data_IF_484567568278
#
_entry.id   IF_484567568278
#
_cell.length_a   1.000
_cell.length_b   1.000
_cell.length_c   1.000
_cell.angle_alpha   90.00
_cell.angle_beta   90.00
_cell.angle_gamma   90.00
#
_symmetry.space_group_name_H-M   'P 1'
#
loop_
_entity.id
_entity.type
_entity.pdbx_description
1 polymer ?
#
# COMPACT_ATOMS: atom_id res chain seq x y z
N UNK A 1 2.67 -9.33 -23.44
CA UNK A 1 2.93 -9.35 -21.95
C UNK A 1 4.18 -8.21 -21.49
N UNK A 2 3.93 -7.11 -21.32
CA UNK A 2 4.89 -6.58 -20.76
C UNK A 2 5.90 -6.37 -19.64
N UNK A 3 7.10 -6.94 -19.63
CA UNK A 3 7.42 -7.90 -18.21
C UNK A 3 7.42 -6.48 -17.37
N UNK A 4 7.23 -6.58 -16.00
CA UNK A 4 7.42 -6.04 -15.02
C UNK A 4 8.95 -6.18 -14.79
N UNK A 5 9.50 -4.71 -14.85
CA UNK A 5 10.93 -4.89 -14.58
C UNK A 5 10.58 -4.84 -12.73
N UNK A 6 11.45 -5.63 -12.19
CA UNK A 6 11.62 -5.42 -10.49
C UNK A 6 12.45 -3.90 -10.31
N UNK A 7 12.05 -3.70 -9.30
CA UNK A 7 12.65 -2.32 -8.82
C UNK A 7 14.26 -2.99 -8.31
N UNK A 8 15.13 -2.18 -8.66
CA UNK A 8 16.88 -2.25 -8.27
C UNK A 8 16.44 -3.03 -6.42
N UNK A 9 17.56 -3.80 -6.54
CA UNK A 9 17.28 -4.43 -4.97
C UNK A 9 18.02 -3.17 -4.24
N UNK A 10 16.90 -2.94 -3.39
CA UNK A 10 17.53 -2.22 -2.35
C UNK A 10 18.58 -2.81 -1.54
N UNK A 11 19.98 -2.06 -1.32
CA UNK A 11 21.03 -2.72 -1.26
C UNK A 11 20.66 -3.54 0.45
N UNK A 12 21.45 -4.35 0.71
CA UNK A 12 21.55 -5.21 1.56
C UNK A 12 22.08 -4.64 2.93
N UNK A 13 20.84 -4.13 4.28
CA UNK A 13 21.18 -3.94 5.47
C UNK A 13 20.34 -3.29 6.29
N UNK A 14 19.34 -3.95 6.81
CA UNK A 14 18.64 -3.03 8.11
C UNK A 14 17.25 -2.96 7.48
N UNK A 15 16.43 -3.54 8.15
CA UNK A 15 14.64 -3.23 7.61
C UNK A 15 14.52 -1.37 7.59
N UNK A 16 14.90 -0.72 6.83
CA UNK A 16 14.49 0.54 7.03
C UNK A 16 13.01 0.86 6.06
N UNK A 17 11.88 0.90 7.14
CA UNK A 17 10.67 1.08 7.35
C UNK A 17 11.04 2.81 6.39
N UNK A 18 10.07 2.55 5.05
CA UNK A 18 9.77 3.45 4.20
C UNK A 18 9.04 4.50 4.81
N UNK A 19 9.49 6.00 5.58
CA UNK A 19 8.42 6.70 5.74
C UNK A 19 8.19 7.85 4.91
N UNK A 20 7.32 8.76 5.39
CA UNK A 20 6.73 10.10 4.43
C UNK A 20 7.75 11.09 4.30
N UNK A 21 8.90 11.35 4.84
CA UNK A 21 9.70 12.26 5.42
C UNK A 21 10.63 11.65 4.37
N UNK A 22 10.99 12.35 3.90
CA UNK A 22 12.63 12.15 2.74
C UNK A 22 12.27 11.65 1.42
N UNK A 23 10.63 11.67 0.96
CA UNK A 23 9.95 11.62 -0.11
C UNK A 23 10.14 12.20 -0.95
N UNK A 24 10.87 12.53 -2.34
CA UNK A 24 10.87 13.62 -3.32
C UNK A 24 10.17 13.01 -4.41
N UNK A 25 8.70 13.55 -5.18
CA UNK A 25 8.79 13.42 -6.42
C UNK A 25 9.44 13.68 -7.75
N UNK A 26 9.88 12.80 -8.89
CA UNK A 26 11.44 13.69 -9.28
C UNK A 26 10.46 15.13 -10.40
N UNK A 27 11.44 16.31 -10.79
CA UNK A 27 10.80 17.33 -11.35
C UNK A 27 9.49 17.14 -12.15
N UNK A 28 9.26 18.05 -12.12
CA UNK A 28 7.57 18.33 -13.16
C UNK A 28 6.95 17.19 -12.42
N UNK A 29 6.55 16.78 -11.54
CA UNK A 29 5.62 15.43 -11.38
C UNK A 29 4.91 16.58 -9.56
N UNK A 30 3.31 17.08 -9.79
CA UNK A 30 2.78 17.05 -8.83
C UNK A 30 2.11 15.95 -7.68
N UNK A 31 2.36 15.91 -6.78
CA UNK A 31 1.27 15.10 -5.90
C UNK A 31 -0.10 16.31 -5.13
N UNK A 32 -1.02 15.76 -5.34
CA UNK A 32 -2.56 16.49 -5.27
C UNK A 32 -4.00 15.42 -4.58
N UNK A 33 -4.71 16.29 -3.64
CA UNK A 33 -5.81 15.04 -3.63
C UNK A 33 -6.40 15.52 -4.99
N UNK A 34 -7.33 14.49 -5.69
CA UNK A 34 -8.31 14.46 -6.72
C UNK A 34 -9.74 15.73 -6.57
N UNK A 35 -9.79 15.94 -7.58
CA UNK A 35 -11.00 17.09 -8.17
C UNK A 35 -11.87 16.05 -8.68
N UNK A 36 -13.10 16.93 -8.47
CA UNK A 36 -14.16 16.34 -9.77
C UNK A 36 -14.29 16.37 -10.87
N UNK A 37 -13.43 17.11 -11.72
CA UNK A 37 -12.48 17.64 -13.36
C UNK A 37 -12.07 16.08 -13.18
N UNK A 38 -11.06 15.71 -12.32
CA UNK A 38 -10.40 14.14 -12.48
C UNK A 38 -11.08 12.40 -12.58
N UNK A 39 -12.29 12.79 -12.12
CA UNK A 39 -12.78 11.54 -12.15
C UNK A 39 -13.59 11.30 -13.94
N UNK A 40 -13.18 11.25 -15.12
CA UNK A 40 -12.78 10.65 -16.30
C UNK A 40 -11.72 9.94 -16.38
N UNK A 41 -10.49 11.09 -15.61
CA UNK A 41 -9.18 10.21 -16.20
C UNK A 41 -8.79 9.03 -14.88
N UNK A 42 -9.18 9.11 -14.01
CA UNK A 42 -9.13 8.55 -12.75
C UNK A 42 -10.10 6.90 -12.92
N UNK A 43 -11.07 6.93 -13.73
CA UNK A 43 -12.13 5.66 -14.45
C UNK A 43 -11.42 5.26 -15.74
N UNK A 44 -10.93 6.29 -16.16
CA UNK A 44 -10.12 5.57 -17.55
C UNK A 44 -8.43 5.08 -17.04
N UNK A 45 -8.15 5.24 -16.08
CA UNK A 45 -6.79 4.79 -15.51
C UNK A 45 -7.25 3.24 -14.87
N UNK A 46 -7.85 3.37 -14.21
CA UNK A 46 -9.11 1.78 -13.83
C UNK A 46 -8.90 0.68 -15.04
N UNK A 47 -9.73 0.96 -15.59
CA UNK A 47 -10.13 -0.01 -16.35
C UNK A 47 -8.55 -0.14 -17.63
N UNK A 48 -8.00 0.95 -17.62
CA UNK A 48 -7.00 0.65 -18.32
C UNK A 48 -5.79 -0.31 -17.36
N UNK A 49 -5.66 -0.47 -16.52
CA UNK A 49 -4.92 -0.62 -15.57
C UNK A 49 -5.51 -2.27 -14.95
N UNK A 50 -6.49 -2.67 -15.73
CA UNK A 50 -7.89 -3.95 -14.82
C UNK A 50 -7.34 -4.12 -13.50
N UNK A 51 -8.31 -2.65 -12.62
CA UNK A 51 -8.04 -2.52 -11.60
C UNK A 51 -9.80 -2.94 -11.46
N UNK A 52 -10.61 -3.68 -10.24
CA UNK A 52 -11.74 -3.22 -10.04
C UNK A 52 -12.26 -1.89 -10.15
N UNK A 53 -13.39 -1.60 -10.42
CA UNK A 53 -14.10 -0.22 -10.16
C UNK A 53 -14.82 -0.42 -9.71
N UNK A 54 -15.24 -1.07 -8.89
CA UNK A 54 -16.55 -0.74 -7.59
C UNK A 54 -15.56 0.13 -6.71
N UNK A 55 -16.99 0.71 -6.21
CA UNK A 55 -16.44 1.90 -5.19
C UNK A 55 -15.43 3.21 -5.28
N UNK A 56 -15.23 3.55 -6.25
CA UNK A 56 -14.74 4.08 -6.97
C UNK A 56 -15.46 6.19 -6.52
N UNK A 57 -14.70 6.97 -5.60
CA UNK A 57 -15.46 8.45 -5.42
C UNK A 57 -13.84 9.13 -5.82
N UNK A 58 -13.83 10.17 -6.55
CA UNK A 58 -12.67 10.80 -6.52
C UNK A 58 -12.55 11.51 -5.81
N UNK A 59 -13.27 11.41 -4.30
CA UNK A 59 -12.60 12.44 -3.08
C UNK A 59 -11.48 11.65 -2.27
N UNK A 60 -11.54 10.70 -2.60
CA UNK A 60 -10.94 9.80 -1.93
C UNK A 60 -9.62 9.38 -2.17
N UNK A 61 -9.29 9.84 -3.77
CA UNK A 61 -7.98 9.68 -4.27
C UNK A 61 -6.75 10.88 -4.12
N UNK A 62 -5.81 10.50 -4.11
CA UNK A 62 -4.49 11.27 -4.72
C UNK A 62 -3.94 11.25 -5.70
N UNK A 63 -3.62 11.87 -6.05
CA UNK A 63 -3.37 12.18 -7.55
C UNK A 63 -1.85 12.13 -7.64
N UNK A 64 -0.63 11.96 -8.72
CA UNK A 64 0.37 12.38 -9.02
C UNK A 64 -0.05 12.86 -10.31
N UNK A 65 -0.08 14.08 -11.00
CA UNK A 65 0.13 14.63 -12.05
C UNK A 65 1.65 15.08 -12.74
N UNK A 66 1.44 15.41 -14.18
CA UNK A 66 2.43 15.60 -14.89
C UNK A 66 1.97 16.43 -16.39
N UNK A 67 2.62 17.65 -16.49
CA UNK A 67 1.44 18.57 -17.46
C UNK A 67 0.17 18.82 -17.15
N UNK A 68 -0.18 18.52 -16.02
CA UNK A 68 -1.67 18.45 -15.16
C UNK A 68 -2.25 17.34 -15.75
N UNK A 69 -1.78 16.55 -16.42
CA UNK A 69 -2.29 14.96 -17.22
C UNK A 69 -1.82 14.09 -15.77
N UNK A 70 -3.27 12.85 -15.61
CA UNK A 70 -2.67 11.89 -14.40
C UNK A 70 -1.60 10.94 -15.17
N UNK A 71 -0.75 10.81 -14.33
CA UNK A 71 0.63 10.01 -14.17
C UNK A 71 0.06 8.58 -13.47
N UNK A 72 -0.23 9.01 -12.24
CA UNK A 72 -0.32 7.89 -10.89
C UNK A 72 -1.34 8.25 -10.12
N UNK A 73 -2.15 7.11 -9.30
CA UNK A 73 -2.95 7.43 -8.53
C UNK A 73 -3.34 6.19 -7.25
N UNK A 74 -4.28 6.83 -6.14
CA UNK A 74 -4.34 5.61 -5.33
C UNK A 74 -5.81 6.30 -4.61
N UNK A 75 -6.31 5.51 -3.67
CA UNK A 75 -7.43 5.52 -2.84
C UNK A 75 -7.47 4.87 -1.42
N UNK A 76 -7.68 5.66 -0.25
CA UNK A 76 -8.43 4.63 0.58
C UNK A 76 -10.05 4.36 0.65
N UNK A 77 -10.12 3.42 0.34
CA UNK A 77 -11.96 2.80 0.38
C UNK A 77 -12.30 2.53 2.02
N UNK A 78 -13.12 2.87 2.52
CA UNK A 78 -13.85 2.32 3.54
C UNK A 78 -14.99 1.32 3.56
N UNK A 79 -15.10 0.13 4.05
CA UNK A 79 -15.70 -0.83 3.82
C UNK A 79 -16.24 -1.12 5.70
N UNK A 80 -17.51 -1.91 5.74
CA UNK A 80 -18.41 -1.76 6.56
C UNK A 80 -16.83 -2.83 8.10
N UNK A 81 -17.80 -2.40 9.22
CA UNK A 81 -16.92 -2.77 10.46
C UNK A 81 -15.83 -1.86 10.43
N UNK A 82 -15.78 -0.78 9.52
CA UNK A 82 -14.45 0.56 9.87
C UNK A 82 -13.33 0.00 9.30
N UNK A 83 -13.09 -0.66 8.25
CA UNK A 83 -11.95 -1.40 7.79
C UNK A 83 -11.79 -0.43 6.67
N UNK A 84 -10.63 -0.42 6.62
CA UNK A 84 -9.88 0.64 5.61
C UNK A 84 -9.17 -0.16 4.36
N UNK A 85 -8.91 0.27 3.35
CA UNK A 85 -8.25 -0.42 2.38
C UNK A 85 -7.18 0.35 0.81
N UNK A 86 -6.60 0.21 1.17
CA UNK A 86 -5.45 0.97 0.41
C UNK A 86 -5.89 0.13 -0.96
N UNK A 87 -6.33 1.01 -1.80
CA UNK A 87 -7.06 0.46 -3.33
C UNK A 87 -6.07 1.44 -4.37
N UNK A 88 -7.05 0.82 -5.77
CA UNK A 88 -6.72 1.34 -7.00
C UNK A 88 -5.43 1.97 -6.91
N UNK A 89 -3.74 1.45 -6.44
CA UNK A 89 -2.87 2.25 -6.91
C UNK A 89 -2.45 1.59 -8.24
N UNK A 90 -2.55 2.59 -8.99
CA UNK A 90 -2.26 2.78 -10.46
C UNK A 90 -1.13 3.62 -11.17
N UNK A 91 -0.25 3.41 -11.81
CA UNK A 91 0.85 4.38 -12.76
C UNK A 91 0.33 4.47 -14.06
N UNK A 92 0.33 5.09 -15.10
CA UNK A 92 0.58 5.44 -16.58
C UNK A 92 1.43 4.75 -16.65
N UNK A 93 1.19 3.88 -17.82
CA UNK A 93 2.51 3.03 -18.27
C UNK A 93 3.72 3.97 -18.85
N UNK A 94 3.72 4.98 -19.06
CA UNK A 94 4.38 6.31 -19.86
C UNK A 94 5.45 6.57 -18.46
N UNK A 95 4.95 6.61 -17.46
CA UNK A 95 5.35 6.91 -16.07
C UNK A 95 5.59 6.18 -15.01
N UNK A 96 5.89 4.65 -15.36
CA UNK A 96 6.43 3.79 -14.60
C UNK A 96 7.46 3.77 -14.21
N UNK A 97 8.32 3.15 -13.28
CA UNK A 97 9.68 2.91 -12.77
C UNK A 97 10.45 4.64 -12.36
N UNK A 98 9.03 5.58 -11.92
CA UNK A 98 9.96 7.19 -11.23
C UNK A 98 8.92 7.03 -9.85
N UNK A 99 8.91 5.92 -9.32
CA UNK A 99 8.64 6.06 -7.92
C UNK A 99 7.09 6.56 -7.30
N UNK A 100 6.42 6.76 -8.55
CA UNK A 100 5.06 7.44 -8.12
C UNK A 100 4.17 7.16 -7.13
N UNK A 101 3.40 5.88 -7.64
CA UNK A 101 3.10 4.93 -6.70
C UNK A 101 3.71 4.61 -5.30
N UNK A 102 4.99 5.09 -5.05
CA UNK A 102 5.38 4.62 -3.87
C UNK A 102 4.81 6.03 -3.16
N UNK A 103 5.42 7.72 -3.55
CA UNK A 103 4.79 8.59 -3.07
C UNK A 103 3.02 8.75 -2.63
N UNK A 104 2.40 7.95 -3.55
CA UNK A 104 0.86 8.01 -3.46
C UNK A 104 0.33 7.08 -2.55
N UNK A 105 0.98 5.91 -2.50
CA UNK A 105 0.93 5.43 -0.91
C UNK A 105 1.56 5.50 0.08
N UNK A 106 2.55 6.54 0.35
CA UNK A 106 3.15 6.80 1.52
C UNK A 106 2.14 8.02 1.67
N UNK A 107 1.95 8.87 1.05
CA UNK A 107 0.98 10.16 1.71
C UNK A 107 -0.41 9.45 2.18
N UNK A 108 -1.53 8.59 1.55
CA UNK A 108 -2.34 7.73 2.05
C UNK A 108 -2.18 7.12 3.29
N UNK A 109 -1.12 6.40 3.49
CA UNK A 109 -0.65 5.75 4.83
C UNK A 109 -0.30 6.89 5.84
N UNK A 110 0.15 8.35 5.40
CA UNK A 110 0.31 9.03 6.61
C UNK A 110 -0.80 9.82 7.05
N UNK A 111 -2.07 10.10 6.26
CA UNK A 111 -3.62 10.36 6.28
C UNK A 111 -4.17 9.53 7.24
N UNK A 112 -4.24 8.26 7.22
CA UNK A 112 -4.72 7.30 8.06
C UNK A 112 -3.73 6.20 8.65
N UNK A 113 -5.10 6.70 9.73
CA UNK A 113 -4.81 5.71 10.94
C UNK A 113 -4.27 4.32 10.68
N UNK A 114 -3.25 3.29 11.23
CA UNK A 114 -3.40 1.83 11.64
C UNK A 114 -4.31 1.21 11.89
N UNK A 115 -5.73 0.03 11.88
CA UNK A 115 -4.79 -0.79 10.37
C UNK A 115 -5.45 -0.08 8.97
N UNK A 116 -4.72 -0.40 8.02
CA UNK A 116 -5.06 -0.26 6.57
C UNK A 116 -4.47 -2.02 5.78
N UNK A 117 -6.03 -2.38 5.63
CA UNK A 117 -5.83 -3.39 4.25
C UNK A 117 -5.14 -2.98 3.21
N UNK A 118 -4.67 -4.27 2.31
CA UNK A 118 -4.99 -4.01 0.59
C UNK A 118 -5.29 -5.41 0.06
N UNK A 119 -5.76 -5.48 -0.93
CA UNK A 119 -5.81 -6.61 -1.95
C UNK A 119 -5.04 -6.32 -3.07
N UNK A 120 -4.18 -7.61 -3.45
CA UNK A 120 -3.59 -7.24 -4.53
C UNK A 120 -3.30 -8.88 -5.35
N UNK A 121 -2.44 -8.57 -6.40
CA UNK A 121 -1.95 -10.30 -7.00
C UNK A 121 -1.28 -10.61 -6.46
N UNK A 122 -0.96 -12.15 -6.02
CA UNK A 122 0.22 -12.72 -4.90
C UNK A 122 1.96 -11.81 -5.54
N UNK A 123 2.07 -12.09 -7.30
CA UNK A 123 3.23 -11.28 -7.28
C UNK A 123 3.67 -10.00 -6.85
N UNK A 124 2.72 -8.95 -6.61
CA UNK A 124 2.97 -7.98 -5.94
C UNK A 124 3.04 -7.75 -4.57
N UNK A 125 3.03 -8.98 -3.83
CA UNK A 125 3.18 -8.59 -2.28
C UNK A 125 4.83 -8.14 -2.04
N UNK A 126 5.93 -7.97 -2.90
CA UNK A 126 7.60 -7.99 -2.89
C UNK A 126 7.43 -6.37 -3.25
N UNK A 127 6.33 -5.56 -4.04
CA UNK A 127 6.22 -4.51 -3.73
C UNK A 127 6.12 -3.75 -2.58
N UNK A 128 4.39 -4.05 -1.63
CA UNK A 128 3.92 -3.88 -0.45
C UNK A 128 5.01 -3.81 0.41
N UNK A 129 5.42 -5.02 0.63
CA UNK A 129 6.86 -5.17 2.06
C UNK A 129 6.96 -3.98 2.46
N UNK A 130 7.49 -3.31 1.82
CA UNK A 130 8.82 -2.42 1.95
C UNK A 130 7.80 -1.15 2.73
N UNK A 131 7.24 -0.86 2.80
CA UNK A 131 5.87 -0.53 3.59
C UNK A 131 4.97 -1.12 4.82
N UNK A 132 5.58 -2.12 5.00
CA UNK A 132 5.49 -2.46 6.45
C UNK A 132 4.24 -2.99 5.85
N UNK A 133 3.76 -3.33 4.70
CA UNK A 133 2.41 -4.09 4.67
C UNK A 133 3.37 -5.93 4.67
N UNK A 134 2.19 -6.76 5.88
CA UNK A 134 2.71 -8.40 6.05
C UNK A 134 1.60 -8.76 5.31
N UNK A 135 1.59 -10.20 4.49
CA UNK A 135 0.74 -10.69 4.01
C UNK A 135 -0.56 -11.82 5.13
N UNK A 136 -1.60 -11.50 5.13
CA UNK A 136 -2.40 -12.53 6.32
C UNK A 136 -2.62 -14.22 5.99
N UNK A 137 -2.61 -14.79 6.72
CA UNK A 137 -3.16 -16.72 6.44
C UNK A 137 -4.67 -16.18 6.53
N UNK A 138 -5.12 -17.01 6.06
CA UNK A 138 -7.01 -17.02 5.85
C UNK A 138 -7.89 -16.64 7.52
N UNK A 139 -7.21 -17.38 8.48
CA UNK A 139 -7.52 -16.95 9.76
C UNK A 139 -7.54 -15.58 10.10
N UNK A 140 -6.33 -15.01 9.94
CA UNK A 140 -6.54 -13.85 9.78
C UNK A 140 -6.72 -12.86 9.25
N UNK A 141 -7.28 -13.05 8.30
CA UNK A 141 -8.23 -12.30 7.54
C UNK A 141 -9.94 -11.73 8.20
N UNK A 142 -10.04 -10.41 8.29
CA UNK A 142 -11.30 -10.05 8.47
C UNK A 142 -12.52 -10.74 7.36
N UNK A 143 -13.44 -10.77 8.25
CA UNK A 143 -14.60 -11.76 7.69
C UNK A 143 -15.20 -11.18 6.24
N UNK A 144 -14.71 -10.00 5.80
CA UNK A 144 -15.05 -9.12 4.44
C UNK A 144 -13.90 -9.62 3.25
N UNK A 145 -12.22 -9.76 3.73
CA UNK A 145 -11.57 -10.45 2.95
C UNK A 145 -11.46 -11.90 3.03
N UNK A 146 -12.03 -12.90 3.99
CA UNK A 146 -11.89 -14.04 3.73
C UNK A 146 -12.56 -14.60 3.02
N UNK A 147 -13.91 -13.73 2.83
CA UNK A 147 -15.12 -13.85 1.80
C UNK A 147 -14.41 -13.76 0.55
N UNK A 148 -14.04 -12.80 0.11
CA UNK A 148 -13.10 -12.83 -0.97
C UNK A 148 -12.20 -13.22 -1.53
N UNK A 149 -11.77 -13.53 -0.84
CA UNK A 149 -10.37 -14.56 -1.11
C UNK A 149 -11.11 -16.01 -1.33
N UNK A 150 -11.88 -16.41 -0.75
CA UNK A 150 -12.51 -17.91 -0.59
C UNK A 150 -13.16 -17.61 -2.41
N UNK A 151 -13.81 -16.70 -2.59
CA UNK A 151 -14.65 -16.40 -4.16
C UNK A 151 -13.67 -16.70 -4.87
N UNK A 152 -12.62 -15.90 -4.89
CA UNK A 152 -11.65 -15.41 -6.13
C UNK A 152 -10.56 -16.55 -6.61
N UNK A 153 -10.33 -17.30 -5.27
CA UNK A 153 -9.96 -18.80 -5.17
C UNK A 153 -10.97 -20.15 -6.16
N UNK A 154 -12.07 -19.89 -5.76
CA UNK A 154 -12.99 -20.67 -6.37
C UNK A 154 -13.10 -20.40 -8.01
N UNK A 155 -13.07 -19.11 -8.30
CA UNK A 155 -13.25 -18.62 -9.42
C UNK A 155 -12.11 -18.90 -10.52
N UNK A 156 -10.92 -18.79 -9.35
CA UNK A 156 -9.00 -19.33 -10.09
C UNK A 156 -8.87 -19.91 -9.79
N UNK A 157 -9.00 -21.65 -9.59
CA UNK A 157 -8.06 -22.26 -9.13
C UNK A 157 -6.44 -22.63 -9.65
N UNK A 158 -6.14 -21.43 -9.28
CA UNK A 158 -4.69 -21.34 -9.52
C UNK A 158 -3.43 -21.48 -8.19
N UNK A 159 -2.36 -21.72 -8.38
CA UNK A 159 -1.12 -21.99 -6.40
C UNK A 159 -1.65 -20.52 -6.09
N UNK A 160 -0.89 -20.83 -4.93
CA UNK A 160 -0.93 -19.85 -4.15
C UNK A 160 0.06 -18.77 -4.81
N UNK A 161 1.26 -18.62 -6.03
CA UNK A 161 1.90 -17.91 -6.38
C UNK A 161 0.76 -17.45 -7.78
N UNK A 162 -0.22 -17.51 -7.86
CA UNK A 162 -1.28 -16.79 -9.16
C UNK A 162 -2.16 -16.25 -8.72
N UNK A 163 -2.53 -16.46 -7.35
CA UNK A 163 -3.82 -15.98 -6.82
C UNK A 163 -3.53 -14.12 -5.85
N UNK A 164 -4.55 -13.89 -4.94
CA UNK A 164 -4.86 -12.56 -4.78
C UNK A 164 -4.43 -13.16 -2.77
N UNK A 165 -3.69 -12.18 -2.83
CA UNK A 165 -3.18 -11.80 -1.39
C UNK A 165 -3.91 -10.49 -0.84
N UNK A 166 -3.80 -10.94 0.44
CA UNK A 166 -4.64 -10.01 1.45
C UNK A 166 -3.16 -9.63 2.18
N UNK A 167 -3.09 -8.09 2.62
CA UNK A 167 -2.17 -7.68 3.41
C UNK A 167 -2.94 -6.75 4.30
N UNK A 168 -1.86 -6.43 5.41
CA UNK A 168 -2.14 -5.74 6.52
C UNK A 168 -0.85 -4.67 7.29
N UNK A 169 -1.26 -3.65 7.06
CA UNK A 169 -0.10 -2.75 7.97
C UNK A 169 -0.70 -2.41 9.07
N UNK A 170 -0.05 -2.12 10.31
CA UNK A 170 -0.65 -2.13 11.67
C UNK A 170 0.10 -0.60 11.98
N UNK A 171 1.02 -0.07 11.40
CA UNK A 171 1.62 1.34 11.82
C UNK A 171 2.79 1.11 11.75
N UNK A 172 4.09 2.57 12.13
CA UNK A 172 4.82 1.71 12.25
C UNK A 172 5.13 1.12 13.97
N UNK A 173 5.65 0.05 14.54
CA UNK A 173 5.96 0.40 15.66
C UNK A 173 6.67 1.11 16.32
N UNK A 174 6.25 1.80 17.64
CA UNK A 174 6.45 2.67 18.19
C UNK A 174 7.84 2.25 18.28
N UNK A 175 8.89 3.06 18.44
CA UNK A 175 10.36 3.17 18.80
C UNK A 175 10.32 3.09 20.31
N UNK A 176 10.57 1.46 20.73
CA UNK A 176 11.04 1.29 22.27
C UNK A 176 11.63 3.30 22.71
N UNK A 177 11.12 3.50 24.01
CA UNK A 177 11.58 4.62 24.33
C UNK A 177 13.04 4.34 24.97
N UNK A 178 14.22 4.66 25.04
CA UNK A 178 15.67 4.24 25.95
C UNK A 178 15.49 4.03 27.32
N UNK A 179 14.18 4.32 27.66
CA UNK A 179 13.99 4.79 29.40
C UNK A 179 13.61 3.58 29.98
N UNK A 180 13.02 2.25 29.41
CA UNK A 180 12.54 1.19 29.77
C UNK A 180 13.72 -0.18 29.56
N UNK A 181 14.95 0.29 29.35
CA UNK A 181 15.88 -0.76 29.50
C UNK A 181 16.63 -0.61 31.03
N UNK A 182 16.29 0.08 31.78
CA UNK A 182 17.48 0.47 32.86
C UNK A 182 16.87 0.46 34.17
N UNK A 183 16.12 -0.98 34.52
CA UNK A 183 16.41 -1.24 35.89
C UNK A 183 16.04 -2.78 35.98
N UNK A 184 17.22 -3.65 35.95
CA UNK A 184 17.25 -4.70 36.57
C UNK A 184 18.09 -4.55 37.59
N UNK A 185 17.55 -4.63 38.53
CA UNK A 185 18.55 -4.52 39.99
C UNK A 185 19.67 -5.26 40.57
N UNK A 186 20.53 -4.94 40.29
CA UNK A 186 21.46 -5.64 41.20
C UNK A 186 21.28 -5.21 42.51
N UNK A 187 20.34 -6.17 43.55
CA UNK A 187 21.11 -6.62 44.58
C UNK A 187 22.13 -6.58 44.96
N UNK A 188 22.91 -6.05 45.90
CA UNK A 188 24.59 -6.23 46.40
C UNK A 188 24.11 -7.43 47.92
N UNK A 189 24.29 -8.43 47.88
CA UNK A 189 24.24 -9.49 49.34
C UNK A 189 25.26 -9.20 49.96
N UNK A 190 24.99 -8.65 51.25
CA UNK A 190 25.47 -8.07 52.25
C UNK A 190 25.98 -9.50 53.68
N UNK A 191 26.85 -9.53 53.77
CA UNK A 191 27.27 -10.46 54.74
C UNK A 191 26.64 -10.67 55.97
#
# INVERSE_FOLDING_TARGET
MAAFEPFPPLGSAGERQISAEGFALPPGYHLRPAQAADAAAIRRLVWRARINPLGLDWRRFWLVTFEERLAAMGQVKPHAGGLRELASIATEPAHRGKGLARGVILTLMAQHSPPLYLTCRAELRAFYQPFGFTELGPEEMPPYYRRLWKLVRLLRPGGREEGMAVMRWLGVPAKKSPAEAGEDGSEPGGV
#
